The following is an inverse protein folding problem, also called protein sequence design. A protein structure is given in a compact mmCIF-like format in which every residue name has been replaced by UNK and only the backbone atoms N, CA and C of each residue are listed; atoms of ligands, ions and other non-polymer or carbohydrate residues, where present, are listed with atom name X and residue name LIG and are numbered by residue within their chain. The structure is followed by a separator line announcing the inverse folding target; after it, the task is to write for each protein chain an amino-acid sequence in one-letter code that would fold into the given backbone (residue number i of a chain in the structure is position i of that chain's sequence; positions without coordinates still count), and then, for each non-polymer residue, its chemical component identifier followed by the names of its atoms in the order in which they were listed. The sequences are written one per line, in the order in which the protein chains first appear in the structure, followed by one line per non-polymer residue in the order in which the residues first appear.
data_IF_689728820784
#
_entry.id   IF_689728820784
#
_cell.length_a   1.000
_cell.length_b   1.000
_cell.length_c   1.000
_cell.angle_alpha   90.00
_cell.angle_beta   90.00
_cell.angle_gamma   90.00
#
_symmetry.space_group_name_H-M   'P 1'
#
loop_
_entity.id
_entity.type
_entity.pdbx_description
1 polymer ?
#
# COMPACT_ATOMS: atom_id res chain seq x y z
N UNK A 1 -9.30 -0.19 7.14
CA UNK A 1 -8.53 -1.16 7.65
C UNK A 1 -8.56 -2.45 6.97
N UNK A 2 -8.06 -3.46 6.78
CA UNK A 2 -7.74 -5.03 6.43
C UNK A 2 -8.24 -5.92 7.47
N UNK A 3 -8.88 -7.35 7.45
CA UNK A 3 -8.67 -8.41 7.97
C UNK A 3 -9.05 -9.45 7.02
N UNK A 4 -7.29 -10.43 6.68
CA UNK A 4 -7.86 -11.94 6.50
C UNK A 4 -8.11 -11.08 4.34
N UNK A 5 -7.28 -9.95 3.97
CA UNK A 5 -7.70 -9.54 2.97
C UNK A 5 -8.96 -8.94 2.64
N UNK A 6 -9.59 -8.93 3.61
CA UNK A 6 -11.14 -8.06 3.10
C UNK A 6 -11.10 -6.71 3.87
N UNK A 7 -11.53 -5.81 3.05
CA UNK A 7 -11.69 -4.13 3.22
C UNK A 7 -12.68 -4.40 4.32
N UNK A 8 -12.16 -3.87 5.54
CA UNK A 8 -13.45 -3.68 6.70
C UNK A 8 -13.96 -2.42 6.78
N UNK A 9 -13.32 -1.19 6.06
CA UNK A 9 -14.08 -0.17 6.15
C UNK A 9 -12.97 1.16 5.80
N UNK A 10 -13.54 2.45 6.02
CA UNK A 10 -12.60 3.64 5.62
C UNK A 10 -12.12 4.42 6.85
N UNK A 11 -10.81 5.08 6.73
CA UNK A 11 -10.76 6.00 7.50
C UNK A 11 -11.58 7.34 7.50
N UNK A 12 -12.36 7.53 8.60
CA UNK A 12 -13.59 8.71 8.54
C UNK A 12 -13.14 9.93 9.66
N UNK A 13 -13.55 10.70 9.64
CA UNK A 13 -13.34 11.82 10.59
C UNK A 13 -14.38 12.05 10.33
N UNK A 14 -15.51 12.99 11.50
CA UNK A 14 -16.66 13.51 11.54
C UNK A 14 -17.48 13.79 10.18
N UNK A 15 -17.23 14.83 9.63
CA UNK A 15 -17.40 15.53 7.98
C UNK A 15 -17.73 14.22 7.08
N UNK A 16 -16.86 13.12 6.75
CA UNK A 16 -16.79 12.47 5.78
C UNK A 16 -17.63 11.20 6.31
N UNK A 17 -17.85 10.67 7.79
CA UNK A 17 -18.67 10.16 8.07
C UNK A 17 -20.18 10.34 7.65
N UNK A 18 -20.39 11.91 8.13
CA UNK A 18 -21.52 12.08 8.04
C UNK A 18 -22.04 12.66 6.63
N UNK A 19 -21.31 12.88 5.25
CA UNK A 19 -21.53 12.91 4.30
C UNK A 19 -22.03 11.26 3.69
N UNK A 20 -21.23 10.41 4.02
CA UNK A 20 -21.83 9.23 3.64
C UNK A 20 -22.21 8.16 4.89
N UNK A 21 -23.47 9.15 5.93
CA UNK A 21 -24.18 8.64 6.64
C UNK A 21 -23.67 7.26 7.33
N UNK A 22 -22.68 7.74 7.78
CA UNK A 22 -22.10 6.36 8.76
C UNK A 22 -21.37 7.18 10.10
N UNK A 23 -20.93 6.11 10.72
CA UNK A 23 -20.07 6.61 12.19
C UNK A 23 -18.97 6.83 11.86
N UNK A 24 -18.33 8.08 12.81
CA UNK A 24 -16.83 8.84 12.65
C UNK A 24 -15.80 7.18 13.10
N UNK A 25 -14.11 7.05 12.83
CA UNK A 25 -13.54 6.18 12.71
C UNK A 25 -12.24 6.81 13.80
N UNK A 26 -12.70 8.21 14.24
CA UNK A 26 -11.62 8.85 15.15
C UNK A 26 -10.51 8.94 14.30
N UNK A 27 -10.44 9.06 12.62
CA UNK A 27 -9.09 9.24 11.70
C UNK A 27 -9.37 10.47 11.22
N UNK A 28 -9.89 11.79 12.13
CA UNK A 28 -9.92 12.89 11.68
C UNK A 28 -8.40 13.53 11.65
N UNK A 29 -7.60 13.96 9.93
CA UNK A 29 -6.82 14.27 10.29
C UNK A 29 -5.49 12.90 9.55
N UNK A 30 -5.81 11.76 9.17
CA UNK A 30 -5.23 10.43 8.71
C UNK A 30 -5.13 9.41 9.47
N UNK A 31 -4.74 7.98 9.19
CA UNK A 31 -4.56 7.05 10.03
C UNK A 31 -3.33 7.47 10.76
N UNK A 32 -3.13 6.56 12.14
CA UNK A 32 -1.76 6.77 13.09
C UNK A 32 -1.62 5.16 13.02
N UNK A 33 -0.02 5.27 13.84
CA UNK A 33 0.27 3.55 12.94
C UNK A 33 -0.02 2.58 12.57
N UNK A 34 -0.10 2.75 11.20
CA UNK A 34 -0.32 1.66 10.44
C UNK A 34 0.44 0.42 10.76
N UNK A 35 0.30 -0.96 10.69
CA UNK A 35 1.16 -1.75 10.99
C UNK A 35 0.44 -2.65 9.93
N UNK A 36 1.41 -3.42 8.85
CA UNK A 36 0.78 -4.30 7.58
C UNK A 36 1.72 -5.61 8.25
N UNK A 37 1.04 -7.00 8.22
CA UNK A 37 1.60 -8.05 8.43
C UNK A 37 2.49 -8.47 7.83
N UNK A 38 3.34 -9.00 7.81
CA UNK A 38 4.79 -9.43 6.74
C UNK A 38 4.35 -10.98 6.63
N UNK A 39 4.70 -11.41 5.36
CA UNK A 39 4.94 -12.52 4.79
C UNK A 39 6.29 -13.43 4.97
N UNK A 40 7.48 -12.36 4.94
CA UNK A 40 8.75 -12.91 4.96
C UNK A 40 9.56 -12.33 5.98
N UNK A 41 10.50 -12.58 6.87
CA UNK A 41 11.27 -12.20 7.66
C UNK A 41 12.55 -10.96 7.01
N UNK A 42 12.97 -11.59 5.98
CA UNK A 42 13.91 -10.76 5.29
C UNK A 42 14.22 -10.42 4.12
N UNK A 43 14.33 -9.13 3.52
CA UNK A 43 14.38 -9.06 2.23
C UNK A 43 14.85 -9.59 1.27
N UNK A 44 16.08 -10.65 1.85
CA UNK A 44 17.07 -11.58 0.72
C UNK A 44 16.26 -13.25 0.91
N UNK A 45 14.83 -13.24 1.87
CA UNK A 45 14.19 -14.72 1.34
C UNK A 45 13.60 -14.30 0.31
N UNK A 46 12.25 -13.05 0.41
CA UNK A 46 11.78 -12.19 -0.92
C UNK A 46 12.44 -12.41 -1.99
N UNK A 47 13.69 -11.83 -2.66
CA UNK A 47 14.43 -12.08 -3.63
C UNK A 47 14.86 -13.20 -3.95
N UNK A 48 15.05 -14.62 -2.85
CA UNK A 48 14.96 -15.72 -3.58
C UNK A 48 13.27 -16.23 -4.16
N UNK A 49 12.45 -16.19 -2.94
CA UNK A 49 11.18 -16.39 -3.73
C UNK A 49 11.14 -15.57 -5.13
N UNK A 50 11.68 -14.64 -5.12
CA UNK A 50 10.93 -13.40 -6.72
C UNK A 50 11.74 -14.36 -8.01
N UNK A 51 12.57 -15.32 -7.72
CA UNK A 51 13.88 -15.91 -8.34
C UNK A 51 14.74 -14.48 -9.47
N UNK A 52 13.59 -14.28 -10.52
CA UNK A 52 14.09 -13.21 -11.70
C UNK A 52 13.40 -11.70 -11.30
N UNK A 53 13.70 -10.86 -11.20
CA UNK A 53 12.73 -10.04 -11.35
C UNK A 53 13.67 -8.29 -11.02
N UNK A 54 12.79 -7.26 -10.66
CA UNK A 54 13.29 -6.23 -10.87
C UNK A 54 12.91 -5.55 -8.96
N UNK A 55 13.92 -4.96 -8.64
CA UNK A 55 14.04 -4.43 -7.09
C UNK A 55 13.84 -3.10 -7.07
N UNK A 56 12.51 -2.68 -7.29
CA UNK A 56 12.41 -1.45 -7.04
C UNK A 56 12.70 -0.39 -5.92
N UNK A 57 13.60 0.23 -5.63
CA UNK A 57 13.91 1.38 -4.00
C UNK A 57 13.56 3.06 -4.78
N UNK A 58 13.36 3.63 -5.51
CA UNK A 58 12.90 4.91 -5.62
C UNK A 58 11.78 4.49 -6.98
N UNK A 59 10.98 5.86 -7.01
CA UNK A 59 10.19 6.44 -7.81
C UNK A 59 9.74 7.42 -8.32
N UNK A 60 9.35 8.12 -9.64
CA UNK A 60 9.82 9.29 -10.00
C UNK A 60 8.41 9.43 -10.37
N UNK A 61 7.54 10.68 -10.74
CA UNK A 61 6.34 11.40 -10.98
C UNK A 61 5.42 10.90 -10.56
N UNK A 62 4.14 11.63 -10.70
CA UNK A 62 3.10 11.51 -10.03
C UNK A 62 1.62 10.55 -11.12
N UNK A 63 2.44 9.24 -11.48
CA UNK A 63 1.13 9.11 -12.35
C UNK A 63 0.24 8.29 -11.33
N UNK A 64 -0.15 8.19 -10.43
CA UNK A 64 -1.10 7.57 -10.02
C UNK A 64 -2.50 7.98 -9.43
N UNK A 65 -3.61 7.52 -10.47
CA UNK A 65 -4.74 8.05 -10.61
C UNK A 65 -5.72 7.47 -9.02
N UNK A 66 -6.09 8.12 -8.71
CA UNK A 66 -7.15 7.53 -7.22
C UNK A 66 -8.47 7.38 -7.69
N UNK A 67 -9.18 7.96 -9.13
CA UNK A 67 -10.08 7.38 -9.15
C UNK A 67 -9.91 6.41 -10.46
N UNK A 68 -9.56 5.73 -11.11
CA UNK A 68 -9.57 4.52 -11.94
C UNK A 68 -8.31 3.79 -11.11
N UNK A 69 -7.70 3.86 -10.65
CA UNK A 69 -6.90 3.01 -9.88
C UNK A 69 -5.54 2.53 -10.81
N UNK A 70 -5.50 3.74 -12.42
CA UNK A 70 -4.41 3.71 -13.50
C UNK A 70 -2.92 3.99 -12.77
N UNK A 71 -1.83 3.25 -13.08
CA UNK A 71 -0.71 3.25 -12.39
C UNK A 71 0.42 3.54 -13.01
N UNK A 72 1.49 4.58 -13.34
CA UNK A 72 2.46 4.77 -14.54
C UNK A 72 3.23 5.64 -13.52
N UNK A 73 4.64 4.80 -13.37
CA UNK A 73 5.52 5.75 -12.81
C UNK A 73 6.67 5.17 -13.42
N UNK A 74 7.93 6.20 -13.22
CA UNK A 74 9.46 6.11 -13.82
C UNK A 74 9.81 5.14 -12.23
N UNK A 75 10.34 4.06 -12.97
CA UNK A 75 11.04 3.56 -11.43
C UNK A 75 12.89 3.41 -11.32
N UNK A 76 13.53 3.13 -10.77
CA UNK A 76 14.92 2.73 -10.57
C UNK A 76 15.26 2.18 -9.34
N UNK A 77 16.09 1.09 -9.84
CA UNK A 77 16.51 -0.38 -9.00
C UNK A 77 17.19 -1.37 -9.25
N UNK A 78 17.36 -2.10 -9.34
CA UNK A 78 18.19 -3.93 -9.51
C UNK A 78 17.82 -4.35 -9.98
N UNK A 79 18.37 -5.03 -10.95
CA UNK A 79 17.73 -6.06 -12.06
C UNK A 79 18.40 -7.20 -11.05
N UNK A 80 17.67 -8.45 -10.53
CA UNK A 80 17.99 -9.55 -9.65
C UNK A 80 17.88 -10.69 -10.05
N UNK A 81 18.38 -11.73 -10.20
CA UNK A 81 18.35 -12.60 -11.07
C UNK A 81 19.41 -13.59 -9.62
N UNK A 82 18.28 -15.08 -9.33
CA UNK A 82 18.67 -16.06 -8.75
C UNK A 82 19.70 -17.04 -9.50
N UNK A 83 21.07 -17.51 -8.98
CA UNK A 83 22.17 -18.57 -9.48
C UNK A 83 21.43 -19.52 -9.56
#
# INVERSE_FOLDING_TARGET
MIQNGIVEGYFLGSYSARKLGMQTTGNAGGAHNLYLNHTHETQSDLLKEMGTGLLVTELMGQGANTITGDYSRGAAGFGWKTA
#
